data_IF_428737648189
#
_entry.id   IF_428737648189
#
_cell.length_a   1.000
_cell.length_b   1.000
_cell.length_c   1.000
_cell.angle_alpha   90.00
_cell.angle_beta   90.00
_cell.angle_gamma   90.00
#
_symmetry.space_group_name_H-M   'P 1'
#
loop_
_entity.id
_entity.type
_entity.pdbx_description
1 polymer ?
#
# COMPACT_ATOMS: atom_id res chain seq x y z
N UNK A 1 -13.80 4.74 -16.17
CA UNK A 1 -14.18 4.46 -14.90
C UNK A 1 -12.99 4.89 -14.30
N UNK A 2 -12.18 5.78 -13.54
CA UNK A 2 -11.48 5.18 -12.30
C UNK A 2 -11.54 4.01 -11.68
N UNK A 3 -10.72 3.51 -11.63
CA UNK A 3 -10.67 2.00 -10.94
C UNK A 3 -10.34 2.36 -9.57
N UNK A 4 -11.35 2.53 -8.48
CA UNK A 4 -11.81 2.71 -7.25
C UNK A 4 -10.63 2.00 -6.68
N UNK A 5 -9.57 2.03 -5.58
CA UNK A 5 -8.37 1.82 -4.28
C UNK A 5 -9.04 0.20 -4.46
N UNK A 6 -10.35 -0.22 -4.13
CA UNK A 6 -10.63 -1.56 -3.51
C UNK A 6 -10.72 -2.20 -4.74
N UNK A 7 -11.43 -1.96 -5.71
CA UNK A 7 -10.80 -2.94 -7.05
C UNK A 7 -9.48 -3.00 -7.76
N UNK A 8 -8.38 -1.58 -7.38
CA UNK A 8 -6.98 -2.00 -7.65
C UNK A 8 -6.82 -3.26 -6.67
N UNK A 9 -6.69 -2.84 -5.87
CA UNK A 9 -6.40 -3.78 -4.08
C UNK A 9 -6.84 -5.30 -4.88
N UNK A 10 -7.55 -5.43 -5.09
CA UNK A 10 -8.67 -6.93 -5.58
C UNK A 10 -8.00 -7.62 -6.56
N UNK A 11 -7.39 -7.18 -7.51
CA UNK A 11 -6.82 -6.96 -8.87
C UNK A 11 -5.19 -7.56 -8.65
N UNK A 12 -4.59 -6.67 -8.21
CA UNK A 12 -3.13 -6.69 -7.46
C UNK A 12 -3.24 -7.89 -6.86
N UNK A 13 -4.06 -8.49 -6.03
CA UNK A 13 -4.15 -10.22 -5.43
C UNK A 13 -4.00 -11.00 -6.05
N UNK A 14 -4.12 -10.86 -7.48
CA UNK A 14 -4.19 -11.88 -8.31
C UNK A 14 -3.06 -11.99 -9.55
N UNK A 15 -2.33 -10.93 -9.03
CA UNK A 15 -0.98 -10.62 -10.07
C UNK A 15 -1.27 -9.71 -10.70
N UNK A 16 -2.19 -8.96 -11.07
CA UNK A 16 -1.79 -7.89 -12.16
C UNK A 16 -0.97 -6.72 -11.79
N UNK A 17 0.24 -6.54 -12.58
CA UNK A 17 0.99 -6.12 -12.46
C UNK A 17 0.82 -4.41 -13.14
N UNK A 18 -0.44 -4.11 -13.57
CA UNK A 18 -0.66 -2.74 -14.08
C UNK A 18 -1.58 -2.15 -12.70
N UNK A 19 -2.86 -3.09 -11.66
CA UNK A 19 -3.14 -3.17 -10.27
C UNK A 19 -2.21 -2.39 -9.46
N UNK A 20 -1.16 -3.08 -9.41
CA UNK A 20 0.05 -2.69 -8.34
C UNK A 20 0.28 -1.66 -8.96
N UNK A 21 1.14 -1.11 -10.09
CA UNK A 21 1.75 0.17 -10.79
C UNK A 21 0.97 1.31 -10.71
N UNK A 22 -0.26 1.05 -10.79
CA UNK A 22 -1.11 2.22 -10.16
C UNK A 22 -1.26 2.70 -8.70
N UNK A 23 -1.28 1.81 -7.76
CA UNK A 23 -1.56 1.87 -6.69
C UNK A 23 -0.13 2.17 -6.43
N UNK A 24 0.97 1.96 -6.81
CA UNK A 24 2.41 2.79 -6.06
C UNK A 24 2.34 4.12 -6.97
N UNK A 25 1.91 4.35 -7.96
CA UNK A 25 1.16 5.62 -8.29
C UNK A 25 0.50 6.61 -7.39
N UNK A 26 -0.17 6.55 -7.24
CA UNK A 26 -1.27 6.69 -5.89
C UNK A 26 -0.97 7.24 -5.12
N UNK A 27 0.30 6.05 -4.42
CA UNK A 27 1.20 6.26 -3.09
C UNK A 27 2.33 7.04 -2.90
N UNK A 28 2.73 7.54 -4.47
CA UNK A 28 4.30 8.13 -4.59
C UNK A 28 3.67 9.27 -3.99
N UNK A 29 3.12 10.59 -4.03
CA UNK A 29 3.62 11.47 -3.47
C UNK A 29 4.09 11.26 -1.69
N UNK A 30 3.26 10.39 -1.37
CA UNK A 30 3.39 9.93 0.06
C UNK A 30 4.53 9.11 0.62
N UNK A 31 5.15 8.45 -0.76
CA UNK A 31 6.23 7.87 -0.30
C UNK A 31 7.53 9.04 -0.62
N UNK A 32 7.11 9.76 -1.33
CA UNK A 32 8.34 10.94 -1.60
C UNK A 32 8.27 12.13 -0.41
N UNK A 33 7.16 12.00 0.30
CA UNK A 33 7.05 13.26 1.37
C UNK A 33 7.86 12.56 2.31
N UNK A 34 7.79 11.02 2.93
CA UNK A 34 8.47 10.29 4.03
C UNK A 34 10.20 10.06 3.49
N UNK A 35 10.62 9.58 2.54
CA UNK A 35 12.05 9.88 1.77
C UNK A 35 12.86 11.17 2.11
N UNK A 36 11.71 12.28 1.95
CA UNK A 36 12.49 13.78 1.79
C UNK A 36 13.01 13.98 3.31
N UNK A 37 12.19 13.71 4.15
CA UNK A 37 12.78 13.56 5.91
C UNK A 37 14.01 12.59 6.41
N UNK A 38 14.64 11.92 5.71
CA UNK A 38 15.61 10.81 5.47
C UNK A 38 16.89 11.93 4.98
N UNK A 39 18.18 11.48 5.70
CA UNK A 39 19.28 12.16 4.83
C UNK A 39 19.30 11.85 3.48
N UNK A 40 20.26 12.91 2.16
CA UNK A 40 19.91 12.38 1.22
C UNK A 40 20.67 10.85 1.05
N UNK A 41 22.03 10.78 1.55
CA UNK A 41 22.53 9.52 1.25
C UNK A 41 21.92 8.39 1.28
N UNK A 42 20.66 8.41 2.43
CA UNK A 42 19.62 6.89 2.22
C UNK A 42 18.24 7.39 1.77
N UNK A 43 18.29 8.06 0.79
CA UNK A 43 16.69 8.72 0.21
C UNK A 43 16.47 7.29 -0.73
N UNK A 44 17.56 7.04 -1.40
CA UNK A 44 16.94 6.40 -2.56
C UNK A 44 16.88 4.77 -2.55
N UNK A 45 17.66 4.09 -1.10
CA UNK A 45 17.38 2.53 -0.76
C UNK A 45 16.02 2.82 0.85
N UNK A 46 15.83 4.15 0.89
CA UNK A 46 14.73 3.84 1.86
C UNK A 46 13.32 3.96 0.86
N UNK A 47 13.75 4.46 -0.53
CA UNK A 47 12.61 4.79 -1.48
C UNK A 47 12.21 2.82 -1.87
N UNK A 48 13.20 2.40 -2.39
CA UNK A 48 13.38 1.07 -2.55
C UNK A 48 12.83 -0.02 -1.67
N UNK A 49 12.89 0.14 -0.25
CA UNK A 49 12.82 -0.49 0.65
C UNK A 49 11.04 -0.59 0.48
N UNK A 50 10.54 0.94 1.02
CA UNK A 50 8.93 1.24 1.12
C UNK A 50 8.70 0.94 0.05
N UNK A 51 9.08 1.26 -1.73
CA UNK A 51 8.37 0.23 -2.55
C UNK A 51 8.36 -1.27 -2.51
N UNK A 52 8.88 -1.98 -1.83
CA UNK A 52 9.46 -3.73 -1.88
C UNK A 52 8.22 -3.80 -0.86
N UNK A 53 8.52 -3.26 0.35
CA UNK A 53 7.18 -2.99 1.82
C UNK A 53 5.59 -2.95 1.23
N UNK A 54 5.35 -2.22 0.06
CA UNK A 54 4.67 -2.06 -0.44
C UNK A 54 3.68 -2.93 -1.11
N UNK A 55 4.48 -3.23 -1.99
CA UNK A 55 4.53 -4.23 -3.31
C UNK A 55 3.57 -5.35 -2.08
N UNK A 56 4.67 -5.94 -1.30
CA UNK A 56 4.07 -7.02 -0.32
C UNK A 56 3.00 -6.97 0.32
N UNK A 57 2.63 -5.73 1.03
CA UNK A 57 1.73 -5.30 1.64
C UNK A 57 0.10 -5.71 0.78
N UNK A 58 0.18 -5.09 0.00
CA UNK A 58 -0.67 -4.99 -1.42
C UNK A 58 -0.94 -6.53 -1.89
N UNK A 59 -0.26 -6.85 -2.09
CA UNK A 59 -0.79 -8.50 -1.90
C UNK A 59 -1.00 -9.47 -1.09
N UNK A 60 -0.57 -8.97 0.18
CA UNK A 60 -1.24 -9.62 0.94
C UNK A 60 -2.79 -8.91 1.73
N UNK A 61 -2.78 -7.80 1.29
CA UNK A 61 -3.75 -7.06 1.92
C UNK A 61 -5.23 -7.37 2.58
N UNK A 62 -5.76 -7.92 3.50
CA UNK A 62 -6.76 -8.68 3.49
C UNK A 62 -8.44 -7.56 3.52
N UNK A 63 -8.72 -8.01 2.21
CA UNK A 63 -10.33 -7.44 2.16
C UNK A 63 -11.51 -8.27 2.44
N UNK A 64 -11.14 -9.55 3.02
CA UNK A 64 -12.59 -10.43 2.98
C UNK A 64 -12.81 -10.44 4.40
N UNK A 65 -11.96 -10.15 5.50
CA UNK A 65 -11.83 -9.83 7.20
C UNK A 65 -11.78 -8.83 7.61
N UNK A 66 -12.63 -7.57 7.03
CA UNK A 66 -12.66 -6.53 7.24
C UNK A 66 -13.53 -6.27 8.40
N UNK A 67 -13.02 -5.86 10.00
CA UNK A 67 -13.74 -6.30 10.93
C UNK A 67 -14.85 -5.09 11.01
N UNK A 68 -16.21 -5.20 11.42
CA UNK A 68 -16.98 -4.36 12.07
C UNK A 68 -16.73 -4.04 12.84
N UNK A 69 -17.40 -2.79 13.49
CA UNK A 69 -16.82 -1.65 14.44
C UNK A 69 -16.76 -2.51 15.55
N UNK A 70 -17.89 -3.51 16.23
CA UNK A 70 -17.84 -3.82 16.93
C UNK A 70 -16.95 -4.90 17.92
N UNK A 71 -16.48 -5.66 16.64
CA UNK A 71 -15.28 -6.34 16.36
C UNK A 71 -13.81 -5.60 16.62
N UNK A 72 -13.79 -4.77 15.03
CA UNK A 72 -12.98 -3.53 15.71
C UNK A 72 -12.76 -3.24 17.52
N UNK A 73 -13.59 -2.60 17.85
CA UNK A 73 -13.34 -2.23 19.35
C UNK A 73 -12.91 -3.55 20.13
N UNK A 74 -13.49 -4.24 20.23
CA UNK A 74 -12.73 -5.93 20.96
C UNK A 74 -11.34 -6.17 20.77
N UNK A 75 -10.68 -6.03 19.36
CA UNK A 75 -9.39 -6.50 19.17
C UNK A 75 -8.40 -5.49 19.93
N UNK A 76 -9.18 -3.79 20.28
CA UNK A 76 -8.35 -3.33 21.03
C UNK A 76 -7.94 -3.51 21.97
N UNK A 77 -8.68 -4.53 22.86
CA UNK A 77 -8.22 -4.72 24.33
C UNK A 77 -7.85 -5.23 24.28
#
# INVERSE_FOLDING_TARGET
MENNFYELINRAKSDDEDAIVKILELLEPKIQYEVRKTAEKHREDLKQELTIKLIKTIKEFDLDNVPDFDNFMKQRK
#
